data_IF_735345093310
#
_entry.id   IF_735345093310
#
_cell.length_a   1.000
_cell.length_b   1.000
_cell.length_c   1.000
_cell.angle_alpha   90.00
_cell.angle_beta   90.00
_cell.angle_gamma   90.00
#
_symmetry.space_group_name_H-M   'P 1'
#
loop_
_entity.id
_entity.type
_entity.pdbx_description
1 polymer ?
#
# COMPACT_ATOMS: atom_id res chain seq x y z
N UNK A 1 0.24 5.60 15.15
CA UNK A 1 -0.90 6.59 15.31
C UNK A 1 -0.92 6.53 16.62
N UNK A 2 -1.64 7.65 16.51
CA UNK A 2 -2.09 8.75 17.99
C UNK A 2 -3.22 8.26 18.57
N UNK A 3 -3.78 7.72 19.44
CA UNK A 3 -5.08 7.84 19.80
C UNK A 3 -5.03 9.24 21.26
N UNK A 4 -5.40 10.27 20.47
CA UNK A 4 -6.28 11.04 21.43
C UNK A 4 -7.18 10.75 22.55
N UNK A 5 -7.19 11.01 24.18
CA UNK A 5 -8.04 11.61 24.53
C UNK A 5 -8.47 12.63 24.99
N UNK A 6 -9.58 13.39 24.83
CA UNK A 6 -9.43 14.73 25.48
C UNK A 6 -10.89 15.01 26.06
N UNK A 7 -10.78 15.77 26.63
CA UNK A 7 -11.84 16.52 28.02
C UNK A 7 -13.07 17.31 27.02
N UNK A 8 -14.16 17.06 27.13
CA UNK A 8 -15.28 17.61 26.55
C UNK A 8 -15.13 19.22 26.20
N UNK A 9 -14.57 20.26 26.68
CA UNK A 9 -14.16 21.14 25.95
C UNK A 9 -13.01 21.40 25.61
N UNK A 10 -12.44 20.16 24.78
CA UNK A 10 -11.48 20.58 24.11
C UNK A 10 -11.41 20.86 23.06
N UNK A 11 -10.73 20.90 21.47
CA UNK A 11 -10.90 21.49 20.28
C UNK A 11 -11.59 20.45 19.11
N UNK A 12 -11.98 19.38 19.33
CA UNK A 12 -12.48 18.29 18.84
C UNK A 12 -14.22 17.53 19.85
N UNK A 13 -14.29 18.96 19.56
CA UNK A 13 -15.88 18.57 20.62
C UNK A 13 -16.96 17.80 19.79
N UNK A 14 -16.48 17.29 18.66
CA UNK A 14 -17.72 16.62 17.49
C UNK A 14 -18.57 15.61 18.20
N UNK A 15 -18.44 14.77 19.30
CA UNK A 15 -19.16 14.00 19.90
C UNK A 15 -20.08 13.94 20.76
N UNK A 16 -21.27 14.07 20.58
CA UNK A 16 -22.61 13.99 21.35
C UNK A 16 -22.47 13.05 22.27
N UNK A 17 -21.44 12.49 23.11
CA UNK A 17 -21.08 11.48 23.85
C UNK A 17 -21.70 11.52 24.93
N UNK A 18 -22.30 10.76 25.89
CA UNK A 18 -23.05 11.31 27.16
C UNK A 18 -21.56 10.87 27.99
N UNK A 19 -20.72 10.55 28.19
CA UNK A 19 -19.45 10.00 28.93
C UNK A 19 -18.45 11.14 28.95
N UNK A 20 -17.88 11.75 29.69
CA UNK A 20 -16.94 12.61 29.73
C UNK A 20 -15.64 12.58 29.54
N UNK A 21 -14.63 11.63 29.11
CA UNK A 21 -13.88 11.08 28.02
C UNK A 21 -14.05 11.25 26.84
N UNK A 22 -13.86 11.19 26.03
CA UNK A 22 -13.99 10.90 24.70
C UNK A 22 -12.46 10.41 24.18
N UNK A 23 -12.28 9.08 24.80
CA UNK A 23 -11.21 8.09 23.92
C UNK A 23 -11.58 7.71 23.27
N UNK A 24 -10.57 7.69 21.76
CA UNK A 24 -11.05 6.94 20.55
C UNK A 24 -10.22 6.02 20.17
N UNK A 25 -9.80 5.48 21.32
CA UNK A 25 -8.91 4.01 20.72
C UNK A 25 -9.85 2.80 20.20
N UNK A 26 -9.80 2.47 19.65
CA UNK A 26 -10.67 1.22 18.68
C UNK A 26 -10.91 0.56 19.69
N UNK A 27 -10.36 -0.08 20.61
CA UNK A 27 -10.72 -1.03 22.14
C UNK A 27 -12.49 -0.45 22.58
N UNK A 28 -11.71 0.78 22.94
CA UNK A 28 -12.81 2.12 23.42
C UNK A 28 -14.26 1.70 22.25
N UNK A 29 -13.93 2.51 20.94
CA UNK A 29 -14.77 2.67 20.16
C UNK A 29 -15.91 1.66 19.81
N UNK A 30 -14.90 0.68 19.53
CA UNK A 30 -15.80 -0.98 19.91
C UNK A 30 -16.43 -1.09 21.12
N UNK A 31 -16.07 -1.32 21.84
CA UNK A 31 -17.23 -1.41 23.17
C UNK A 31 -17.89 -0.42 22.87
N UNK A 32 -18.01 1.36 23.06
CA UNK A 32 -18.69 2.39 23.31
C UNK A 32 -20.23 1.68 22.51
N UNK A 33 -20.03 1.73 20.95
CA UNK A 33 -20.25 1.12 20.10
C UNK A 33 -21.23 -0.51 19.69
N UNK A 34 -20.63 -0.91 20.59
CA UNK A 34 -21.01 -2.64 20.31
C UNK A 34 -20.83 -3.01 19.47
N UNK A 35 -19.68 -2.57 18.52
CA UNK A 35 -19.29 -3.34 17.30
C UNK A 35 -17.99 -4.03 17.35
N UNK A 36 -18.13 -5.07 17.02
CA UNK A 36 -16.39 -5.56 17.22
C UNK A 36 -15.44 -5.49 15.79
N UNK A 37 -16.38 -5.12 14.61
CA UNK A 37 -16.00 -4.50 13.33
C UNK A 37 -15.30 -3.72 13.33
N UNK A 38 -15.47 -2.41 14.11
CA UNK A 38 -14.58 -1.50 14.27
C UNK A 38 -12.93 -1.85 14.33
N UNK A 39 -12.92 -3.02 15.93
CA UNK A 39 -11.72 -3.13 16.22
C UNK A 39 -10.57 -4.47 14.65
N UNK A 40 -11.67 -5.01 13.92
CA UNK A 40 -11.28 -5.81 12.96
C UNK A 40 -10.57 -4.83 11.68
N UNK A 41 -11.51 -3.65 11.33
CA UNK A 41 -11.28 -3.23 10.37
C UNK A 41 -9.60 -2.11 10.65
N UNK A 42 -9.76 -1.81 12.06
CA UNK A 42 -9.06 -0.42 12.54
C UNK A 42 -7.44 -1.91 12.81
N UNK A 43 -7.64 -2.92 12.77
CA UNK A 43 -6.32 -3.95 12.96
C UNK A 43 -5.79 -4.21 11.64
N UNK A 44 -6.91 -4.35 10.42
CA UNK A 44 -6.33 -4.59 8.84
C UNK A 44 -6.03 -3.20 8.36
N UNK A 45 -6.38 -1.97 9.40
CA UNK A 45 -5.56 -1.01 7.75
C UNK A 45 -4.57 -0.68 8.94
N UNK A 46 -4.24 -1.04 10.48
CA UNK A 46 -3.45 -0.88 11.21
C UNK A 46 -1.86 -1.53 10.51
N UNK A 47 -2.21 -2.92 10.44
CA UNK A 47 -1.29 -3.98 9.74
C UNK A 47 -0.83 -3.57 7.77
N UNK A 48 -1.81 -2.91 7.34
CA UNK A 48 -1.27 -2.47 5.63
C UNK A 48 -0.93 -1.33 5.90
N UNK A 49 -0.70 -0.40 6.85
CA UNK A 49 0.25 0.41 6.86
C UNK A 49 1.83 -0.16 7.25
N UNK A 50 1.33 -1.00 8.61
CA UNK A 50 3.16 -1.55 8.97
C UNK A 50 3.66 -2.09 7.62
N UNK A 51 2.67 -3.19 6.66
CA UNK A 51 3.45 -3.63 5.76
C UNK A 51 4.04 -2.29 4.58
N UNK A 52 3.14 -1.62 4.65
CA UNK A 52 3.59 -0.09 3.73
C UNK A 52 4.88 0.39 4.36
N UNK A 53 5.25 0.01 4.95
CA UNK A 53 6.70 1.32 5.83
C UNK A 53 7.51 0.84 4.61
N UNK A 54 8.35 0.35 3.99
CA UNK A 54 9.11 0.00 3.41
C UNK A 54 9.00 0.91 2.02
N UNK A 55 7.62 1.00 1.35
CA UNK A 55 7.00 2.11 0.71
C UNK A 55 7.06 3.53 0.89
N UNK A 56 6.40 4.14 2.65
CA UNK A 56 6.26 4.97 2.87
C UNK A 56 7.69 5.84 3.03
N UNK A 57 8.86 4.80 3.76
CA UNK A 57 9.94 5.29 4.08
C UNK A 57 10.73 6.27 2.28
N UNK A 58 10.68 4.98 1.47
CA UNK A 58 10.88 5.20 0.33
C UNK A 58 10.54 6.93 -0.55
N UNK A 59 9.03 6.78 -0.38
CA UNK A 59 8.46 7.95 -0.58
C UNK A 59 8.36 9.04 0.27
N UNK A 60 8.65 8.88 1.78
CA UNK A 60 9.00 9.72 2.10
C UNK A 60 10.71 10.92 1.64
N UNK A 61 11.22 9.98 1.69
CA UNK A 61 12.76 10.36 1.36
C UNK A 61 12.46 11.21 -0.53
N UNK A 62 11.50 10.45 -1.43
CA UNK A 62 11.76 11.39 -2.68
C UNK A 62 10.32 12.40 -2.92
N UNK A 63 9.68 12.54 -1.46
CA UNK A 63 8.69 13.23 -1.65
C UNK A 63 9.57 14.74 -1.06
N UNK A 64 10.45 14.64 -0.06
CA UNK A 64 11.55 15.68 0.31
C UNK A 64 12.51 15.79 -0.86
N UNK A 65 13.03 14.89 -1.77
CA UNK A 65 13.87 15.49 -2.61
C UNK A 65 13.15 16.33 -4.13
N UNK A 66 12.19 15.81 -3.97
CA UNK A 66 10.92 16.61 -5.00
C UNK A 66 10.55 17.89 -4.35
N UNK A 67 10.47 18.10 -3.67
CA UNK A 67 9.65 19.00 -3.26
C UNK A 67 8.00 18.80 -3.03
N UNK A 68 7.47 17.64 -2.92
CA UNK A 68 6.46 17.12 -3.45
C UNK A 68 5.31 16.58 -1.61
N UNK A 69 4.39 16.85 -1.31
CA UNK A 69 3.57 16.39 -0.28
C UNK A 69 3.77 14.67 -0.23
N UNK A 70 3.51 13.95 0.41
CA UNK A 70 3.17 13.23 0.85
C UNK A 70 2.01 12.45 0.13
N UNK A 71 1.03 13.13 0.78
CA UNK A 71 -0.29 13.19 0.44
C UNK A 71 -0.34 14.47 -0.21
N UNK A 72 -1.13 14.32 -1.59
CA UNK A 72 -0.59 15.48 -2.80
C UNK A 72 -1.68 15.28 -3.72
N UNK A 73 -2.47 16.61 -3.72
CA UNK A 73 -3.65 16.29 -4.42
C UNK A 73 -3.26 16.14 -6.01
N UNK A 74 -4.25 15.14 -6.73
CA UNK A 74 -4.60 15.34 -7.63
C UNK A 74 -3.34 16.14 -9.09
N UNK A 75 -3.49 17.60 -8.87
CA UNK A 75 -3.06 18.66 -9.46
C UNK A 75 -1.37 18.35 -9.49
N UNK A 76 -0.88 17.99 -8.62
CA UNK A 76 0.85 17.92 -8.22
C UNK A 76 1.44 16.47 -9.36
N UNK A 77 0.11 15.86 -10.00
CA UNK A 77 0.94 15.21 -10.65
C UNK A 77 0.19 15.31 -12.11
N UNK A 78 -0.76 16.11 -12.19
CA UNK A 78 -2.08 15.90 -13.24
C UNK A 78 -2.46 17.50 -13.41
N UNK A 79 -1.57 18.44 -13.81
CA UNK A 79 -1.56 19.67 -13.98
C UNK A 79 -2.48 20.40 -15.06
N UNK A 80 -2.23 19.67 -15.86
CA UNK A 80 -2.75 19.66 -17.20
C UNK A 80 -4.46 19.12 -17.51
N UNK A 81 -4.63 18.52 -16.43
CA UNK A 81 -6.12 17.92 -16.62
C UNK A 81 -7.10 18.41 -15.70
N UNK A 82 -8.02 19.56 -16.15
CA UNK A 82 -8.67 20.28 -16.11
C UNK A 82 -9.72 19.79 -14.85
N UNK A 83 -10.09 18.27 -14.85
CA UNK A 83 -11.28 17.27 -14.43
C UNK A 83 -10.32 17.57 -12.51
N UNK A 84 -9.23 17.27 -13.00
CA UNK A 84 -8.84 16.92 -11.64
C UNK A 84 -8.83 18.20 -10.28
N UNK A 85 -9.51 19.85 -10.88
CA UNK A 85 -9.06 20.82 -9.79
C UNK A 85 -9.97 20.65 -9.08
N UNK A 86 -11.12 20.16 -9.17
CA UNK A 86 -12.58 20.31 -8.04
C UNK A 86 -12.25 19.08 -7.56
N UNK A 87 -11.36 18.18 -7.48
CA UNK A 87 -11.42 17.13 -6.68
C UNK A 87 -11.22 16.88 -5.22
N UNK A 88 -11.43 17.34 -4.32
CA UNK A 88 -11.35 17.67 -2.64
C UNK A 88 -11.27 15.73 -2.54
N UNK A 89 -11.99 14.84 -2.61
CA UNK A 89 -12.23 13.84 -2.03
C UNK A 89 -11.46 12.51 -2.76
N UNK A 90 -10.25 12.81 -3.15
CA UNK A 90 -9.00 11.63 -3.62
C UNK A 90 -7.62 12.52 -3.67
N UNK A 91 -6.63 11.58 -3.66
CA UNK A 91 -5.43 12.07 -3.71
C UNK A 91 -3.86 11.06 -4.14
N UNK A 92 -3.20 11.29 -4.18
CA UNK A 92 -1.94 10.58 -4.29
C UNK A 92 -1.32 10.73 -2.93
N UNK A 93 -0.74 9.29 -2.87
CA UNK A 93 -0.39 9.01 -1.60
C UNK A 93 0.96 8.42 -2.06
N UNK A 94 2.08 9.21 -1.88
CA UNK A 94 3.37 8.87 -2.33
C UNK A 94 3.20 8.92 -4.40
N UNK A 95 4.22 8.66 -4.76
CA UNK A 95 4.02 9.03 -6.50
C UNK A 95 2.83 7.38 -7.00
N UNK A 96 3.12 6.54 -6.20
CA UNK A 96 2.82 5.13 -6.51
C UNK A 96 1.07 4.84 -6.74
N UNK A 97 0.31 5.45 -5.17
CA UNK A 97 -0.77 5.01 -4.67
C UNK A 97 -2.08 6.26 -5.21
N UNK A 98 -3.55 6.27 -5.69
CA UNK A 98 -4.13 7.22 -5.09
C UNK A 98 -5.12 6.62 -4.68
N UNK A 99 -5.71 7.63 -3.08
CA UNK A 99 -6.47 7.12 -2.65
C UNK A 99 -7.71 7.74 -2.73
N UNK A 100 -9.30 7.42 -2.34
CA UNK A 100 -10.47 7.64 -2.80
C UNK A 100 -10.77 7.20 -1.70
N UNK A 101 -11.46 7.86 -0.23
CA UNK A 101 -11.92 7.46 0.74
C UNK A 101 -13.80 7.33 0.92
N UNK A 102 -14.02 6.88 1.68
CA UNK A 102 -15.30 7.03 1.89
C UNK A 102 -15.80 7.90 2.97
N UNK A 103 -16.18 9.46 2.70
CA UNK A 103 -16.74 10.22 3.44
C UNK A 103 -17.73 10.71 3.92
N UNK A 104 -18.69 10.08 3.12
CA UNK A 104 -19.92 10.43 2.87
C UNK A 104 -20.76 9.59 3.91
N UNK A 105 -21.55 9.57 4.96
CA UNK A 105 -22.61 8.49 5.93
C UNK A 105 -23.26 7.55 5.07
N UNK A 106 -23.86 6.19 4.87
CA UNK A 106 -24.68 5.42 4.09
C UNK A 106 -23.98 5.23 2.83
N UNK A 107 -22.72 5.65 2.04
CA UNK A 107 -22.25 5.49 0.86
C UNK A 107 -21.82 3.93 0.99
N UNK A 108 -22.41 3.21 -0.32
CA UNK A 108 -21.69 1.86 -0.57
C UNK A 108 -21.23 1.67 -1.88
N UNK A 109 -21.36 2.72 -2.61
CA UNK A 109 -20.90 3.13 -3.88
C UNK A 109 -19.93 4.80 -4.08
N UNK A 110 -19.42 4.54 -4.99
CA UNK A 110 -18.87 6.55 -5.46
C UNK A 110 -18.05 6.21 -6.72
N UNK A 111 -18.21 7.18 -7.50
CA UNK A 111 -17.27 8.10 -8.50
C UNK A 111 -16.17 8.21 -8.10
N UNK A 112 -15.35 7.76 -9.04
CA UNK A 112 -13.74 7.85 -8.63
C UNK A 112 -13.11 8.32 -10.43
N UNK A 113 -12.40 9.12 -10.11
CA UNK A 113 -11.99 9.79 -11.35
C UNK A 113 -10.16 9.28 -11.65
N UNK A 114 -10.76 8.36 -12.34
CA UNK A 114 -8.88 7.86 -12.37
C UNK A 114 -8.37 8.78 -13.97
N UNK A 115 -7.23 9.37 -13.54
CA UNK A 115 -6.68 10.40 -14.63
C UNK A 115 -5.76 9.17 -15.68
N UNK A 116 -5.86 10.19 -16.97
CA UNK A 116 -5.14 9.47 -17.80
C UNK A 116 -4.01 8.16 -17.62
N UNK A 117 -3.76 7.12 -18.36
CA UNK A 117 -3.31 6.18 -18.17
C UNK A 117 -3.82 5.08 -17.53
N UNK A 118 -3.04 4.41 -17.11
CA UNK A 118 -3.32 2.42 -16.33
C UNK A 118 -3.44 2.90 -15.04
N UNK A 119 -4.25 1.80 -14.25
CA UNK A 119 -4.44 1.72 -13.03
C UNK A 119 -4.98 0.44 -12.46
N UNK A 120 -4.16 0.10 -11.22
CA UNK A 120 -4.67 -1.55 -11.31
C UNK A 120 -5.42 -0.95 -9.71
N UNK A 121 -6.29 -1.74 -9.60
CA UNK A 121 -7.19 -1.72 -8.08
C UNK A 121 -6.08 -2.48 -7.21
N UNK A 122 -6.00 -2.02 -5.79
CA UNK A 122 -5.41 -2.70 -4.95
C UNK A 122 -5.55 -3.83 -4.06
N UNK A 123 -6.66 -3.69 -4.16
CA UNK A 123 -6.84 -4.85 -3.59
C UNK A 123 -7.30 -6.16 -4.18
N UNK A 124 -7.39 -5.98 -5.49
CA UNK A 124 -7.71 -7.20 -6.14
C UNK A 124 -6.73 -6.68 -7.60
N UNK A 125 -5.68 -6.40 -7.77
CA UNK A 125 -4.81 -5.87 -8.73
C UNK A 125 -6.04 -6.16 -10.40
N UNK A 126 -7.25 -5.74 -10.35
CA UNK A 126 -7.68 -5.59 -11.57
C UNK A 126 -7.27 -4.25 -12.38
N UNK A 127 -6.89 -4.31 -13.93
CA UNK A 127 -6.28 -3.04 -14.36
C UNK A 127 -7.73 -2.70 -14.97
N UNK A 128 -7.14 -1.33 -15.28
CA UNK A 128 -8.58 -0.05 -15.52
C UNK A 128 -7.85 0.79 -16.34
N UNK A 129 -8.34 1.20 -17.55
CA UNK A 129 -7.81 2.55 -18.14
C UNK A 129 -8.37 3.78 -17.73
N UNK A 130 -7.55 4.62 -17.74
CA UNK A 130 -8.09 6.12 -17.24
C UNK A 130 -8.40 6.97 -18.16
N UNK A 131 -8.61 8.55 -17.42
CA UNK A 131 -8.94 9.45 -18.32
C UNK A 131 -10.34 9.86 -17.89
N UNK A 132 -11.28 8.70 -17.06
CA UNK A 132 -12.53 8.88 -16.93
C UNK A 132 -13.14 8.12 -15.39
N UNK A 133 -14.19 8.50 -15.35
CA UNK A 133 -14.92 8.25 -14.08
C UNK A 133 -15.36 7.09 -14.01
N UNK A 134 -15.18 6.30 -12.71
CA UNK A 134 -15.44 5.09 -12.72
C UNK A 134 -16.62 4.71 -11.19
N UNK A 135 -17.89 3.64 -11.82
CA UNK A 135 -18.48 3.51 -10.52
C UNK A 135 -17.36 2.31 -9.78
N UNK A 136 -17.57 3.05 -8.28
CA UNK A 136 -16.78 1.71 -7.59
C UNK A 136 -17.48 1.14 -6.38
N UNK A 137 -17.50 -0.18 -6.30
CA UNK A 137 -18.33 -0.53 -5.18
C UNK A 137 -17.85 -0.43 -4.15
N UNK A 138 -18.15 0.61 -2.37
CA UNK A 138 -17.47 0.55 -1.55
C UNK A 138 -17.86 -0.46 -0.38
N UNK A 139 -18.01 -1.00 -0.10
CA UNK A 139 -17.89 -1.93 1.25
C UNK A 139 -17.18 -1.67 2.12
N UNK A 140 -17.90 -1.73 3.18
CA UNK A 140 -17.35 -0.91 4.74
C UNK A 140 -15.74 -1.32 4.76
N UNK A 141 -15.49 -2.41 4.67
CA UNK A 141 -14.46 -2.82 5.07
C UNK A 141 -12.98 -2.68 3.80
N UNK A 142 -13.59 -1.66 2.66
CA UNK A 142 -12.57 -1.19 2.07
C UNK A 142 -12.64 -0.15 1.69
N UNK A 143 -11.35 0.62 1.68
CA UNK A 143 -10.89 2.12 0.67
C UNK A 143 -10.75 1.64 -0.05
N UNK A 144 -11.26 2.31 -1.32
CA UNK A 144 -10.65 2.02 -2.68
C UNK A 144 -9.60 2.74 -2.88
N UNK A 145 -8.26 2.25 -3.39
CA UNK A 145 -6.99 2.18 -3.61
C UNK A 145 -6.35 2.02 -4.80
N UNK A 146 -5.92 2.82 -5.61
CA UNK A 146 -5.34 2.21 -6.83
C UNK A 146 -3.61 2.79 -7.03
N UNK A 147 -3.11 1.65 -7.47
CA UNK A 147 -1.42 1.53 -7.63
C UNK A 147 -1.49 2.18 -9.26
N UNK A 148 -0.70 3.36 -9.52
CA UNK A 148 -0.47 3.85 -11.07
C UNK A 148 0.65 2.60 -11.87
N UNK A 149 -0.08 2.60 -12.71
CA UNK A 149 0.85 1.83 -13.89
C UNK A 149 2.48 2.40 -13.66
N UNK A 150 3.74 1.52 -13.73
CA UNK A 150 5.06 2.07 -13.84
C UNK A 150 5.59 1.76 -12.01
N UNK A 151 4.44 1.79 -11.13
CA UNK A 151 5.15 1.28 -9.88
C UNK A 151 5.02 -0.34 -9.67
N UNK A 152 6.02 -0.75 -8.85
CA UNK A 152 6.07 -1.95 -8.01
C UNK A 152 6.02 -1.32 -6.79
N UNK A 153 4.77 -2.20 -5.55
CA UNK A 153 4.52 -1.26 -4.24
C UNK A 153 5.67 -2.26 -3.51
N UNK A 154 6.49 -1.74 -2.61
CA UNK A 154 7.65 -2.30 -1.81
C UNK A 154 6.87 -2.59 -0.27
N UNK A 155 6.42 -3.75 0.14
CA UNK A 155 6.22 -3.91 1.18
C UNK A 155 7.36 -4.70 2.14
N UNK A 156 6.65 -4.73 3.84
CA UNK A 156 6.89 -5.50 4.72
C UNK A 156 6.59 -6.67 5.36
N UNK A 157 6.07 -7.97 5.00
CA UNK A 157 5.23 -9.06 5.33
C UNK A 157 6.02 -10.02 6.10
N UNK A 158 5.42 -10.36 7.18
CA UNK A 158 5.29 -11.64 7.89
C UNK A 158 6.03 -13.06 7.14
N UNK A 159 6.73 -14.30 7.98
CA UNK A 159 7.05 -15.32 7.42
C UNK A 159 5.93 -15.83 6.96
N UNK A 160 4.67 -16.11 6.60
CA UNK A 160 3.51 -16.44 6.02
C UNK A 160 2.97 -15.55 4.52
N UNK A 161 4.04 -14.26 4.63
CA UNK A 161 3.37 -13.53 3.18
C UNK A 161 2.03 -13.17 3.22
N UNK A 162 1.46 -12.79 4.67
CA UNK A 162 0.50 -12.45 4.62
C UNK A 162 0.24 -10.80 5.10
N UNK A 163 -0.85 -10.28 3.86
CA UNK A 163 -0.96 -8.45 4.02
C UNK A 163 -2.61 -8.87 4.13
N UNK A 164 -3.35 -7.96 4.94
CA UNK A 164 -4.99 -6.93 4.88
C UNK A 164 -6.01 -7.92 5.35
N UNK A 165 -5.23 -9.43 6.52
CA UNK A 165 -6.08 -9.58 7.11
C UNK A 165 -7.02 -9.12 8.87
N UNK A 166 -7.79 -9.21 8.91
CA UNK A 166 -8.56 -8.82 9.80
C UNK A 166 -8.06 -9.39 11.51
N UNK A 167 -7.50 -10.18 11.00
CA UNK A 167 -6.91 -11.43 12.29
C UNK A 167 -5.50 -10.73 12.84
N UNK A 168 -4.73 -10.99 13.96
CA UNK A 168 -3.23 -11.18 14.41
C UNK A 168 -2.78 -11.85 13.18
N UNK A 169 -3.09 -12.72 12.17
CA UNK A 169 -2.23 -13.80 11.49
C UNK A 169 -1.65 -12.60 10.33
N UNK A 170 -1.65 -11.49 10.07
CA UNK A 170 -1.21 -10.31 9.57
C UNK A 170 -0.71 -9.42 9.86
N UNK A 171 -0.03 -9.88 11.37
CA UNK A 171 1.00 -8.68 12.17
C UNK A 171 2.03 -8.69 11.85
N UNK A 172 2.99 -7.58 11.24
CA UNK A 172 4.46 -7.57 10.76
C UNK A 172 4.49 -6.38 12.26
N UNK A 173 5.77 -6.59 12.10
CA UNK A 173 6.12 -5.28 13.25
C UNK A 173 6.29 -3.89 12.56
N UNK A 174 6.81 -3.19 13.34
CA UNK A 174 6.57 -1.76 13.18
C UNK A 174 8.70 -1.15 13.26
N UNK A 175 9.12 -2.30 13.15
CA UNK A 175 10.55 -2.00 12.99
C UNK A 175 10.59 -0.98 11.54
N UNK A 176 12.01 -0.33 11.50
CA UNK A 176 12.05 0.98 10.31
C UNK A 176 13.51 0.44 9.23
N UNK A 177 13.84 -0.50 10.40
CA UNK A 177 15.40 -0.79 10.36
C UNK A 177 15.63 -2.09 9.56
N UNK A 178 14.59 -3.23 10.25
CA UNK A 178 14.75 -4.26 10.01
C UNK A 178 13.58 -4.72 9.36
N UNK A 179 13.32 -5.68 8.07
CA UNK A 179 12.55 -6.10 7.06
C UNK A 179 12.29 -7.38 7.65
N UNK A 180 11.25 -7.92 8.19
CA UNK A 180 10.74 -9.34 8.12
C UNK A 180 10.87 -10.46 7.05
N UNK A 181 10.25 -9.52 5.94
CA UNK A 181 10.19 -10.03 4.47
C UNK A 181 10.22 -8.98 3.20
N UNK A 182 11.01 -8.41 3.16
CA UNK A 182 11.27 -7.47 2.06
C UNK A 182 10.74 -8.13 0.82
N UNK A 183 9.22 -7.42 0.23
CA UNK A 183 8.43 -7.94 -0.77
C UNK A 183 8.52 -7.13 -1.92
N UNK A 184 8.13 -7.21 -3.20
CA UNK A 184 7.75 -6.25 -4.08
C UNK A 184 6.63 -6.71 -4.74
N UNK A 185 5.03 -6.34 -4.54
CA UNK A 185 3.88 -6.29 -5.27
C UNK A 185 4.22 -5.72 -6.26
N UNK A 186 3.65 -6.57 -7.83
CA UNK A 186 4.14 -6.22 -9.47
C UNK A 186 2.71 -6.42 -9.48
N UNK A 187 1.49 -4.80 -9.83
CA UNK A 187 0.18 -4.88 -10.31
C UNK A 187 0.96 -5.10 -11.92
N UNK A 188 1.55 -4.48 -12.41
CA UNK A 188 1.71 -4.52 -13.90
C UNK A 188 3.11 -4.24 -14.44
N UNK A 189 3.41 -3.85 -15.64
CA UNK A 189 5.23 -3.13 -15.66
C UNK A 189 5.51 -2.10 -14.59
N UNK A 190 6.77 -1.71 -14.21
CA UNK A 190 6.61 -0.67 -13.40
C UNK A 190 8.03 -0.89 -13.05
N UNK A 191 8.59 0.01 -12.10
CA UNK A 191 9.54 -0.45 -11.30
C UNK A 191 9.56 0.66 -9.80
N UNK A 192 10.48 0.18 -8.88
CA UNK A 192 10.89 0.59 -7.69
C UNK A 192 12.18 0.57 -7.31
N UNK A 193 12.83 1.03 -6.57
CA UNK A 193 14.19 1.38 -5.90
C UNK A 193 13.53 1.40 -4.37
N UNK A 194 14.54 0.53 -3.85
CA UNK A 194 14.22 1.14 -2.21
C UNK A 194 15.85 0.73 -1.93
N UNK A 195 16.37 2.24 -0.63
CA UNK A 195 17.34 2.08 -0.32
C UNK A 195 17.60 0.24 0.86
N UNK A 196 18.22 -0.20 0.67
CA UNK A 196 18.81 -1.52 0.95
C UNK A 196 18.93 -0.83 2.88
N UNK A 197 18.90 -1.45 3.74
CA UNK A 197 18.83 -0.42 5.29
C UNK A 197 19.85 0.16 6.20
N UNK A 198 20.89 -0.44 5.29
CA UNK A 198 22.42 -0.03 5.40
C UNK A 198 22.43 1.95 4.29
N UNK A 199 21.68 2.33 4.31
CA UNK A 199 21.74 3.40 3.55
C UNK A 199 22.90 3.40 2.05
N UNK A 200 23.61 2.37 1.66
CA UNK A 200 25.12 2.20 1.22
C UNK A 200 24.28 1.48 -0.36
N UNK A 201 23.19 0.54 -0.16
CA UNK A 201 22.97 -0.15 -0.92
C UNK A 201 21.94 -0.19 -1.87
N UNK A 202 21.35 -0.27 -2.81
CA UNK A 202 20.48 0.10 -3.49
C UNK A 202 19.68 -1.09 -4.20
N UNK A 203 18.34 -2.04 -3.95
CA UNK A 203 17.84 -2.71 -4.51
C UNK A 203 16.59 -2.12 -5.81
N UNK A 204 16.88 -2.24 -6.99
CA UNK A 204 16.15 -2.10 -7.82
C UNK A 204 15.50 -3.50 -8.31
N UNK A 205 14.00 -3.09 -8.51
CA UNK A 205 13.15 -3.94 -9.23
C UNK A 205 12.47 -3.55 -10.20
N UNK A 206 12.67 -4.39 -11.73
CA UNK A 206 11.98 -3.54 -12.84
C UNK A 206 11.16 -4.55 -13.47
N UNK A 207 9.89 -4.91 -13.66
CA UNK A 207 8.62 -5.72 -14.14
C UNK A 207 8.18 -5.17 -15.40
N UNK A 208 8.93 -5.96 -16.07
CA UNK A 208 8.73 -5.51 -17.81
C UNK A 208 7.79 -7.27 -18.28
N UNK A 209 6.41 -7.06 -18.91
CA UNK A 209 5.92 -8.09 -19.36
C UNK A 209 5.76 -9.52 -19.09
N UNK A 210 7.18 -10.53 -19.08
CA UNK A 210 7.19 -11.84 -18.91
C UNK A 210 8.57 -11.40 -18.00
N UNK A 211 9.61 -10.09 -17.38
CA UNK A 211 11.24 -10.46 -17.14
C UNK A 211 10.54 -10.00 -15.58
N UNK A 212 11.80 -9.93 -14.87
CA UNK A 212 11.84 -9.11 -13.64
C UNK A 212 13.21 -8.74 -14.14
N UNK A 213 13.68 -7.79 -13.67
CA UNK A 213 15.03 -6.98 -13.77
C UNK A 213 15.43 -7.15 -12.46
N UNK A 214 16.59 -7.21 -11.26
CA UNK A 214 16.79 -6.88 -10.08
C UNK A 214 18.20 -6.21 -10.65
N UNK A 215 18.72 -4.91 -9.91
CA UNK A 215 19.87 -4.50 -9.59
C UNK A 215 20.27 -4.40 -8.19
N UNK A 216 21.11 -5.26 -7.86
CA UNK A 216 21.77 -4.56 -6.00
C UNK A 216 22.94 -4.45 -5.97
N UNK A 217 23.15 -3.36 -5.32
CA UNK A 217 24.49 -2.91 -4.39
C UNK A 217 25.30 -3.77 -3.99
N UNK A 218 26.87 -3.92 -4.15
CA UNK A 218 27.77 -5.08 -3.39
C UNK A 218 27.62 -4.81 -1.83
N UNK A 219 26.97 -5.52 -1.31
CA UNK A 219 26.77 -5.82 0.29
C UNK A 219 25.02 -5.06 0.76
N UNK A 220 24.05 -5.83 -0.29
CA UNK A 220 22.89 -5.36 0.36
C UNK A 220 22.90 -6.18 2.00
N UNK A 221 22.68 -5.62 3.10
CA UNK A 221 22.35 -6.39 4.34
C UNK A 221 20.74 -7.18 4.37
N UNK A 222 20.54 -7.35 3.41
CA UNK A 222 19.17 -8.39 2.93
C UNK A 222 19.78 -9.31 1.80
N UNK A 223 19.51 -10.89 2.67
CA UNK A 223 19.96 -12.37 1.84
C UNK A 223 18.82 -12.54 0.37
N UNK A 224 17.61 -12.26 0.83
CA UNK A 224 16.69 -12.63 -0.07
C UNK A 224 15.53 -11.22 0.00
N UNK A 225 15.12 -10.96 -0.98
CA UNK A 225 13.91 -10.53 -1.53
C UNK A 225 13.01 -11.15 -2.21
N UNK A 226 11.44 -10.76 -2.06
CA UNK A 226 10.47 -11.09 -2.75
C UNK A 226 9.48 -11.07 -3.67
N UNK A 227 9.11 -11.28 -4.68
CA UNK A 227 8.69 -10.69 -6.08
C UNK A 227 6.51 -11.55 -5.69
N UNK A 228 5.94 -10.72 -5.41
CA UNK A 228 4.80 -11.29 -5.33
C UNK A 228 3.69 -10.65 -6.84
N UNK A 229 3.25 -11.00 -7.41
CA UNK A 229 2.40 -10.78 -7.98
C UNK A 229 0.84 -10.70 -8.04
N UNK A 230 0.39 -9.30 -7.84
CA UNK A 230 -1.33 -9.12 -7.41
C UNK A 230 -2.34 -9.79 -7.91
N UNK A 231 -1.91 -10.25 -8.99
CA UNK A 231 -3.00 -11.18 -9.96
C UNK A 231 -2.41 -12.70 -10.47
N UNK A 232 -3.01 -13.73 -10.18
CA UNK A 232 -2.41 -15.03 -11.09
C UNK A 232 -2.02 -14.79 -12.37
N UNK A 233 -0.63 -14.72 -12.94
CA UNK A 233 -0.59 -14.39 -13.97
C UNK A 233 0.35 -15.94 -14.25
N UNK A 234 -0.16 -16.94 -15.00
CA UNK A 234 -0.32 -18.04 -14.62
C UNK A 234 1.50 -18.31 -16.01
N UNK A 235 2.01 -17.39 -16.56
CA UNK A 235 3.24 -17.39 -17.01
C UNK A 235 4.95 -17.50 -15.92
N UNK A 236 5.44 -18.16 -16.07
CA UNK A 236 6.77 -18.31 -16.16
C UNK A 236 7.20 -16.68 -16.03
N UNK A 237 7.67 -16.20 -15.61
CA UNK A 237 8.64 -15.05 -15.29
C UNK A 237 10.04 -15.57 -15.25
N UNK A 238 11.07 -14.74 -16.03
CA UNK A 238 12.37 -14.92 -16.05
C UNK A 238 12.86 -13.73 -14.91
N UNK A 239 13.92 -13.92 -13.61
CA UNK A 239 14.22 -13.17 -13.42
C UNK A 239 15.53 -13.28 -13.11
N UNK A 240 16.76 -11.91 -13.05
CA UNK A 240 17.84 -11.56 -13.45
C UNK A 240 18.30 -10.93 -12.44
N UNK A 241 19.41 -11.13 -11.50
CA UNK A 241 20.16 -10.07 -10.57
C UNK A 241 20.84 -9.71 -11.12
N UNK A 242 21.50 -8.62 -11.45
CA UNK A 242 22.71 -8.13 -11.94
C UNK A 242 23.09 -8.70 -13.26
N UNK A 243 22.34 -8.85 -13.90
CA UNK A 243 22.39 -9.11 -14.91
C UNK A 243 22.46 -11.31 -15.19
N UNK A 244 22.72 -11.80 -14.12
CA UNK A 244 22.97 -12.91 -14.61
C UNK A 244 21.14 -13.63 -13.86
N UNK A 245 21.34 -14.98 -14.35
CA UNK A 245 19.79 -15.78 -14.23
C UNK A 245 19.56 -15.63 -12.51
N UNK A 246 18.62 -15.24 -11.61
CA UNK A 246 18.16 -15.56 -10.59
C UNK A 246 18.47 -16.49 -9.61
N UNK A 247 18.88 -17.00 -8.76
CA UNK A 247 18.03 -18.63 -7.95
C UNK A 247 16.94 -17.90 -7.61
N UNK A 248 15.42 -18.83 -7.88
CA UNK A 248 14.62 -18.39 -7.36
C UNK A 248 13.74 -19.67 -7.02
N UNK A 249 12.90 -19.21 -5.48
CA UNK A 249 12.32 -20.37 -5.46
C UNK A 249 10.55 -19.63 -5.45
N UNK A 250 9.66 -20.61 -5.65
CA UNK A 250 8.06 -20.54 -5.48
C UNK A 250 7.48 -20.32 -4.14
N UNK A 251 6.89 -19.06 -4.08
CA UNK A 251 6.02 -19.15 -2.82
C UNK A 251 4.90 -18.80 -2.92
N UNK A 252 3.63 -18.72 -2.42
CA UNK A 252 2.61 -18.43 -2.31
C UNK A 252 2.48 -17.59 -0.84
N UNK A 253 1.61 -16.38 -1.46
CA UNK A 253 1.65 -15.27 -0.77
C UNK A 253 -0.29 -15.11 -0.15
N UNK A 254 -0.55 -14.41 0.71
CA UNK A 254 -1.84 -14.62 0.86
C UNK A 254 -2.18 -12.71 1.10
N UNK A 255 -2.32 -12.14 -0.08
CA UNK A 255 -2.73 -10.42 -0.27
C UNK A 255 -4.57 -10.27 -0.07
N UNK A 256 -4.49 -9.81 0.76
CA UNK A 256 -6.23 -9.25 0.95
C UNK A 256 -6.93 -10.65 0.99
N UNK A 257 -6.80 -11.66 1.67
CA UNK A 257 -7.51 -12.70 1.54
C UNK A 257 -7.28 -14.04 0.44
N UNK A 258 -6.74 -13.48 -0.74
CA UNK A 258 -6.57 -13.95 -2.02
C UNK A 258 -5.04 -14.42 -2.05
N UNK A 259 -4.86 -15.75 -2.33
CA UNK A 259 -3.70 -16.59 -2.80
C UNK A 259 -3.40 -15.95 -4.23
N UNK A 260 -2.15 -15.37 -4.15
CA UNK A 260 -1.36 -15.25 -5.40
C UNK A 260 0.19 -15.26 -5.38
N UNK A 261 0.58 -15.83 -6.49
CA UNK A 261 2.06 -16.68 -6.69
C UNK A 261 3.33 -15.17 -6.56
N UNK A 262 4.49 -16.13 -6.20
CA UNK A 262 5.72 -14.98 -5.99
C UNK A 262 7.03 -15.88 -6.14
N UNK A 263 7.95 -15.33 -6.22
CA UNK A 263 9.05 -15.64 -5.73
C UNK A 263 9.80 -15.12 -5.38
N UNK A 264 10.53 -16.06 -4.09
CA UNK A 264 11.66 -15.69 -3.13
C UNK A 264 13.09 -15.80 -4.18
N UNK A 265 14.07 -14.47 -4.49
CA UNK A 265 15.09 -14.21 -5.00
C UNK A 265 16.26 -14.50 -4.11
N UNK A 266 17.28 -15.10 -3.44
CA UNK A 266 18.11 -14.69 -3.49
C UNK A 266 19.45 -14.23 -3.87
N UNK A 267 20.03 -12.81 -2.81
CA UNK A 267 20.53 -11.96 -3.40
C UNK A 267 22.22 -12.33 -2.98
N UNK A 268 22.37 -13.35 -2.94
CA UNK A 268 24.21 -13.57 -2.78
C UNK A 268 24.46 -15.37 -1.29
#
# INVERSE_FOLDING_TARGET
MQFHSEPRSGQFFLTERKHWINDRSPWNMARVNKDNRILEQYRKYANIRMNLIPYLMEEAANCVGMSRPMMAHLIYDYPEDEKVIDIDDQYMFGRGLMVAPVITEGHTERNIYLPEGEWYDFWTGERTSGGKIIEYPCELEKIPVFVKNGFIIPVNLNENYVMGETDKTGFVGNKIDEYTNLCFVVYGEGEYSVNAMDAESTIKVRATENRIVMECGVEAAIDKVTIIFARDNSKAWDVTLNGEKAATRPIIAKIFGRTVPGYAVNLG
#
